data_IF_700628019180
#
_entry.id   IF_700628019180
#
_cell.length_a   1.000
_cell.length_b   1.000
_cell.length_c   1.000
_cell.angle_alpha   90.00
_cell.angle_beta   90.00
_cell.angle_gamma   90.00
#
_symmetry.space_group_name_H-M   'P 1'
#
loop_
_entity.id
_entity.type
_entity.pdbx_description
1 polymer ?
#
# COMPACT_ATOMS: atom_id res chain seq x y z
N UNK A 1 41.76 21.91 72.28
CA UNK A 1 41.93 20.97 71.22
C UNK A 1 40.29 21.17 71.27
N UNK A 2 40.11 21.70 69.84
CA UNK A 2 38.79 21.85 69.09
C UNK A 2 38.31 21.38 68.02
N UNK A 3 37.39 20.49 68.30
CA UNK A 3 36.58 19.31 67.08
C UNK A 3 35.32 20.27 66.51
N UNK A 4 36.00 20.06 65.32
CA UNK A 4 35.54 20.83 64.10
C UNK A 4 34.11 19.67 64.11
N UNK A 5 32.75 20.05 64.28
CA UNK A 5 31.70 19.01 63.45
C UNK A 5 31.27 19.19 62.04
N UNK A 6 31.66 18.64 60.92
CA UNK A 6 31.61 18.27 59.52
C UNK A 6 29.92 17.83 59.56
N UNK A 7 29.12 18.76 59.02
CA UNK A 7 27.66 18.61 58.81
C UNK A 7 27.96 18.36 57.39
N UNK A 8 27.50 17.14 56.85
CA UNK A 8 27.11 16.44 55.07
C UNK A 8 25.65 16.74 55.04
N UNK A 9 25.62 17.72 54.25
CA UNK A 9 24.69 17.84 53.18
C UNK A 9 24.51 17.02 52.19
N UNK A 10 23.90 15.98 52.66
CA UNK A 10 22.64 14.66 51.33
C UNK A 10 21.76 15.63 50.73
N UNK A 11 22.20 15.75 49.50
CA UNK A 11 21.51 16.64 48.45
C UNK A 11 20.25 15.58 48.18
N UNK A 12 19.14 15.67 48.48
CA UNK A 12 18.24 14.84 47.00
C UNK A 12 17.57 15.44 46.78
N UNK A 13 18.52 14.63 45.35
CA UNK A 13 17.95 15.14 43.74
C UNK A 13 16.25 14.54 43.17
N UNK A 14 15.47 15.46 43.88
CA UNK A 14 14.25 15.01 43.52
C UNK A 14 13.88 14.65 41.54
N UNK A 15 13.78 13.66 40.80
CA UNK A 15 13.47 13.67 39.63
C UNK A 15 12.27 13.90 39.38
N UNK A 16 11.26 14.70 39.23
CA UNK A 16 10.04 15.39 38.39
C UNK A 16 10.31 14.35 37.18
N UNK A 17 9.56 13.32 37.31
CA UNK A 17 8.61 12.79 36.44
C UNK A 17 8.06 13.08 35.74
N UNK A 18 8.02 13.68 34.34
CA UNK A 18 6.83 14.34 33.51
C UNK A 18 5.93 12.79 33.32
N UNK A 19 4.77 13.66 33.51
CA UNK A 19 3.81 12.49 33.07
C UNK A 19 3.66 12.03 31.52
N UNK A 20 3.80 11.20 30.89
CA UNK A 20 4.03 11.06 29.42
C UNK A 20 2.17 10.83 29.20
N UNK A 21 1.93 12.32 28.30
CA UNK A 21 0.71 12.38 27.69
C UNK A 21 0.32 11.56 26.78
N UNK A 22 -0.60 10.71 26.77
CA UNK A 22 -0.70 9.64 25.52
C UNK A 22 -1.08 10.84 24.62
N UNK A 23 -0.73 10.33 23.69
CA UNK A 23 -1.48 11.28 21.96
C UNK A 23 -2.54 10.98 21.83
N UNK A 24 -3.52 11.55 21.53
CA UNK A 24 -4.62 11.49 20.87
C UNK A 24 -4.44 9.88 19.29
N UNK A 25 -5.28 9.58 19.24
CA UNK A 25 -5.57 8.67 18.30
C UNK A 25 -5.13 9.34 17.28
N UNK A 26 -4.38 8.52 16.05
CA UNK A 26 -4.71 9.31 14.59
C UNK A 26 -5.60 9.07 13.72
N UNK A 27 -6.02 10.07 13.12
CA UNK A 27 -7.39 9.90 12.06
C UNK A 27 -6.60 9.87 10.69
N UNK A 28 -6.27 8.46 10.21
CA UNK A 28 -6.48 8.04 8.66
C UNK A 28 -7.26 7.99 7.07
N UNK A 29 -6.96 8.91 6.23
CA UNK A 29 -7.83 8.59 4.85
C UNK A 29 -7.09 6.84 4.53
N UNK A 30 -8.54 5.99 4.15
CA UNK A 30 -8.23 4.20 4.15
C UNK A 30 -9.20 4.35 2.43
N UNK A 31 -8.83 3.16 1.90
CA UNK A 31 -10.16 3.40 0.84
C UNK A 31 -11.30 2.47 1.85
N UNK A 32 -12.50 2.72 1.29
CA UNK A 32 -13.81 2.22 2.03
C UNK A 32 -14.17 0.85 1.03
N UNK A 33 -15.00 0.10 1.48
CA UNK A 33 -15.54 -1.14 0.50
C UNK A 33 -15.77 -0.46 -0.22
N UNK A 34 -17.47 0.46 -0.48
CA UNK A 34 -17.99 1.04 -1.80
C UNK A 34 -16.81 1.03 -2.89
N UNK A 35 -15.90 2.06 -2.30
CA UNK A 35 -14.93 2.71 -3.25
C UNK A 35 -14.09 1.26 -3.55
N UNK A 36 -13.53 0.03 -3.31
CA UNK A 36 -12.94 -0.85 -3.25
C UNK A 36 -13.61 -1.50 -4.68
N UNK A 37 -14.80 -1.99 -4.66
CA UNK A 37 -16.07 -2.61 -5.32
C UNK A 37 -16.07 -2.11 -6.52
N UNK A 38 -16.15 -0.47 -6.08
CA UNK A 38 -16.45 0.15 -7.47
C UNK A 38 -15.23 0.23 -8.74
N UNK A 39 -14.20 0.34 -7.87
CA UNK A 39 -12.76 0.09 -8.84
C UNK A 39 -12.60 -1.12 -9.52
N UNK A 40 -12.73 -2.22 -8.43
CA UNK A 40 -12.74 -3.50 -9.25
C UNK A 40 -13.96 -3.77 -10.29
N UNK A 41 -15.32 -2.88 -9.94
CA UNK A 41 -16.24 -3.60 -11.07
C UNK A 41 -15.53 -2.52 -12.39
N UNK A 42 -15.04 -1.43 -12.09
CA UNK A 42 -14.50 -0.59 -13.47
C UNK A 42 -13.67 -1.03 -13.87
N UNK A 43 -12.65 -1.74 -13.30
CA UNK A 43 -11.55 -2.75 -13.80
C UNK A 43 -11.66 -3.65 -14.78
N UNK A 44 -12.70 -4.15 -14.22
CA UNK A 44 -13.17 -5.73 -14.69
C UNK A 44 -13.90 -5.19 -16.29
N UNK A 45 -14.61 -3.96 -15.82
CA UNK A 45 -15.73 -3.92 -17.19
C UNK A 45 -14.43 -2.97 -18.10
N UNK A 46 -13.75 -2.76 -17.98
CA UNK A 46 -12.58 -1.96 -18.71
C UNK A 46 -11.85 -3.24 -19.96
N UNK A 47 -11.32 -4.05 -18.65
CA UNK A 47 -10.66 -5.32 -19.17
C UNK A 47 -11.53 -6.74 -20.27
N UNK A 48 -12.75 -6.36 -19.53
CA UNK A 48 -13.80 -7.29 -20.71
C UNK A 48 -13.47 -6.62 -21.94
N UNK A 49 -13.79 -5.30 -21.61
CA UNK A 49 -13.92 -4.69 -22.93
C UNK A 49 -13.27 -4.96 -24.28
N UNK A 50 -11.86 -4.71 -23.41
CA UNK A 50 -10.43 -4.69 -24.19
C UNK A 50 -10.26 -6.15 -24.68
N UNK A 51 -11.31 -7.47 -24.37
CA UNK A 51 -10.92 -8.93 -24.68
C UNK A 51 -9.73 -9.88 -23.31
N UNK A 52 -9.85 -9.03 -22.53
CA UNK A 52 -9.16 -9.89 -21.26
C UNK A 52 -9.92 -10.37 -20.12
N UNK A 53 -9.34 -11.49 -19.48
CA UNK A 53 -9.86 -12.25 -18.51
C UNK A 53 -8.81 -12.02 -17.39
N UNK A 54 -9.44 -11.51 -16.36
CA UNK A 54 -8.49 -10.94 -15.46
C UNK A 54 -9.07 -11.29 -13.55
N UNK A 55 -8.17 -11.29 -12.78
CA UNK A 55 -8.20 -10.95 -11.57
C UNK A 55 -7.85 -9.38 -11.11
N UNK A 56 -8.64 -9.07 -10.06
CA UNK A 56 -8.58 -7.73 -9.51
C UNK A 56 -8.58 -7.70 -7.77
N UNK A 57 -7.54 -7.05 -7.49
CA UNK A 57 -7.06 -6.96 -6.32
C UNK A 57 -7.15 -5.71 -5.82
N UNK A 58 -7.42 -5.06 -4.24
CA UNK A 58 -7.63 -3.73 -3.81
C UNK A 58 -6.96 -4.29 -2.34
N UNK A 59 -5.70 -3.15 -2.34
CA UNK A 59 -5.45 -3.30 -1.19
C UNK A 59 -5.42 -2.21 -0.41
N UNK A 60 -5.57 -2.08 1.27
CA UNK A 60 -5.88 -0.77 2.18
C UNK A 60 -4.88 -0.25 2.24
N UNK A 61 -4.43 0.76 3.36
CA UNK A 61 -3.25 1.49 3.26
C UNK A 61 -2.38 0.90 4.38
N UNK A 62 -2.57 -0.17 4.63
CA UNK A 62 -1.59 -1.34 5.93
C UNK A 62 -1.30 -2.35 4.86
N UNK A 63 -1.90 -2.60 3.09
CA UNK A 63 -1.45 -3.15 2.22
C UNK A 63 -2.35 -4.68 2.67
N UNK A 64 -3.38 -4.72 3.29
CA UNK A 64 -3.90 -5.64 3.52
C UNK A 64 -4.97 -5.60 2.40
N UNK A 65 -5.79 -7.17 2.06
CA UNK A 65 -6.60 -6.91 1.03
C UNK A 65 -7.94 -6.91 1.47
N UNK A 66 -8.44 -5.71 0.86
CA UNK A 66 -9.74 -4.78 1.19
C UNK A 66 -10.74 -5.23 0.50
N UNK A 67 -10.54 -5.94 -0.60
CA UNK A 67 -11.46 -6.57 -1.89
C UNK A 67 -10.58 -7.25 -3.05
N UNK A 68 -11.35 -8.66 -3.39
CA UNK A 68 -10.54 -9.81 -4.29
C UNK A 68 -11.69 -9.73 -5.06
N UNK A 69 -11.45 -9.83 -6.46
CA UNK A 69 -12.33 -10.68 -7.58
C UNK A 69 -11.53 -11.60 -8.36
N UNK A 70 -12.15 -12.40 -9.06
CA UNK A 70 -11.44 -13.60 -9.74
C UNK A 70 -12.50 -13.03 -11.32
N UNK A 71 -12.58 -12.92 -12.22
CA UNK A 71 -12.85 -12.93 -13.32
C UNK A 71 -13.34 -14.27 -13.91
N UNK A 72 -14.07 -14.40 -14.29
CA UNK A 72 -14.32 -15.82 -15.24
C UNK A 72 -13.31 -16.33 -16.20
N UNK A 73 -13.08 -17.78 -15.77
CA UNK A 73 -11.61 -18.20 -17.04
C UNK A 73 -10.43 -17.97 -16.76
N UNK A 74 -9.98 -17.16 -16.12
CA UNK A 74 -8.77 -16.76 -15.39
C UNK A 74 -7.76 -17.59 -14.79
N UNK A 75 -6.34 -17.80 -15.50
CA UNK A 75 -5.50 -18.72 -14.61
C UNK A 75 -5.45 -18.85 -13.28
N UNK A 76 -5.05 -20.08 -12.65
CA UNK A 76 -5.26 -19.86 -11.19
C UNK A 76 -3.97 -18.72 -10.68
N UNK A 77 -3.15 -18.75 -11.43
CA UNK A 77 -1.68 -17.67 -10.69
C UNK A 77 -2.55 -16.66 -10.44
N UNK A 78 -3.75 -16.03 -11.49
CA UNK A 78 -3.73 -14.42 -11.25
C UNK A 78 -4.06 -13.26 -10.06
N UNK A 79 -5.38 -14.67 -8.97
CA UNK A 79 -5.70 -14.19 -7.47
C UNK A 79 -4.29 -13.92 -7.33
N UNK A 80 -3.17 -14.81 -6.77
CA UNK A 80 -1.94 -14.45 -5.97
C UNK A 80 -1.63 -13.26 -6.61
N UNK A 81 -0.99 -12.85 -8.08
CA UNK A 81 -0.32 -12.20 -8.74
C UNK A 81 -1.33 -10.69 -8.51
N UNK A 82 -2.27 -10.11 -8.52
CA UNK A 82 -3.31 -9.21 -8.88
C UNK A 82 -2.91 -9.04 -7.61
N UNK A 83 -2.88 -9.64 -5.89
CA UNK A 83 -2.46 -9.03 -4.60
C UNK A 83 -1.33 -8.50 -4.42
N UNK A 84 0.15 -9.65 -5.17
CA UNK A 84 1.47 -9.06 -4.86
C UNK A 84 1.58 -7.61 -6.10
N UNK A 85 0.90 -7.71 -6.89
CA UNK A 85 1.31 -6.38 -8.04
C UNK A 85 0.60 -5.31 -6.75
N UNK A 86 -0.95 -5.33 -6.11
CA UNK A 86 -1.71 -4.31 -5.54
C UNK A 86 -0.61 -3.87 -4.37
N UNK A 87 -0.19 -4.78 -3.91
CA UNK A 87 0.85 -4.27 -2.64
C UNK A 87 2.04 -3.95 -2.48
N UNK A 88 2.54 -4.21 -4.19
CA UNK A 88 4.06 -3.75 -4.43
C UNK A 88 3.74 -2.08 -5.00
N UNK A 89 2.50 -1.90 -4.93
CA UNK A 89 2.09 -0.18 -5.84
C UNK A 89 1.93 -0.02 -4.29
N UNK A 90 0.93 -0.20 -3.38
CA UNK A 90 0.99 0.75 -2.34
C UNK A 90 2.41 0.51 -1.41
N UNK A 91 2.92 0.11 -1.29
CA UNK A 91 4.42 0.12 -0.81
C UNK A 91 5.86 0.71 -1.35
N UNK A 92 5.40 0.72 -2.73
CA UNK A 92 6.29 1.46 -3.23
C UNK A 92 5.73 2.71 -3.56
N UNK A 93 4.17 3.35 -3.37
CA UNK A 93 3.98 4.42 -4.12
C UNK A 93 3.95 4.82 -4.95
N UNK A 94 4.11 4.01 -6.35
CA UNK A 94 4.44 3.96 -7.35
C UNK A 94 3.71 3.01 -8.31
N UNK A 95 3.55 2.61 -9.54
CA UNK A 95 3.55 2.00 -10.03
C UNK A 95 4.33 0.32 -10.34
N UNK A 96 3.75 -0.70 -10.07
CA UNK A 96 4.32 -2.31 -10.13
C UNK A 96 5.00 -2.48 -11.60
N UNK A 97 4.51 -1.39 -12.37
CA UNK A 97 5.49 -1.80 -13.96
C UNK A 97 7.16 -0.54 -13.94
N UNK A 98 6.83 0.53 -12.82
CA UNK A 98 7.57 1.46 -12.54
C UNK A 98 8.54 0.51 -11.60
N UNK A 99 8.21 -0.64 -10.39
CA UNK A 99 9.04 -1.26 -9.63
C UNK A 99 9.89 -1.99 -10.59
N UNK A 100 9.37 -2.86 -11.33
CA UNK A 100 9.76 -3.60 -12.65
C UNK A 100 11.18 -3.39 -13.00
N UNK A 101 10.85 -1.71 -13.65
CA UNK A 101 11.93 -1.19 -14.10
C UNK A 101 13.48 -0.75 -13.65
N UNK A 102 12.65 -0.02 -11.62
CA UNK A 102 13.91 -0.01 -11.31
C UNK A 102 14.76 -1.09 -10.86
N UNK A 103 13.89 -2.58 -10.67
CA UNK A 103 14.92 -3.61 -10.17
C UNK A 103 15.83 -3.90 -11.68
N UNK A 104 15.75 -3.59 -12.39
CA UNK A 104 16.49 -3.57 -13.85
C UNK A 104 18.29 -3.56 -13.21
N UNK A 105 18.12 -2.16 -12.38
CA UNK A 105 19.52 -1.87 -11.77
C UNK A 105 19.62 -2.58 -10.57
N UNK A 106 21.19 -3.51 -10.91
CA UNK A 106 21.70 -3.94 -9.75
C UNK A 106 21.86 -3.21 -8.41
N UNK A 107 21.92 -2.16 -8.21
CA UNK A 107 21.86 -1.31 -6.74
C UNK A 107 20.33 -1.65 -6.10
N UNK A 108 19.53 -2.02 -7.06
CA UNK A 108 17.93 -1.91 -6.69
C UNK A 108 17.58 -3.58 -6.41
N UNK A 109 18.44 -4.56 -6.65
CA UNK A 109 18.67 -6.14 -6.05
C UNK A 109 18.29 -6.53 -4.84
N UNK A 110 18.62 -5.52 -3.60
CA UNK A 110 18.25 -5.73 -2.58
C UNK A 110 16.53 -5.65 -2.40
N UNK A 111 15.90 -5.31 -3.21
CA UNK A 111 14.39 -4.66 -2.93
C UNK A 111 13.38 -5.88 -3.46
N UNK A 112 14.10 -7.03 -3.71
CA UNK A 112 13.50 -8.26 -3.92
C UNK A 112 13.34 -9.37 -3.05
N UNK A 113 14.13 -8.86 -1.90
CA UNK A 113 13.83 -9.20 -0.80
C UNK A 113 12.96 -9.30 0.33
N UNK A 114 12.21 -7.88 -0.61
CA UNK A 114 11.15 -7.45 0.60
C UNK A 114 9.91 -8.39 0.01
N UNK A 115 9.77 -9.01 1.45
CA UNK A 115 7.76 -9.92 1.42
C UNK A 115 7.15 -9.14 0.55
N UNK A 116 6.55 -10.25 -0.25
CA UNK A 116 5.33 -9.84 -1.19
C UNK A 116 5.75 -8.78 -2.32
N UNK A 117 7.10 -8.20 -2.43
CA UNK A 117 7.28 -7.21 -3.34
C UNK A 117 7.37 -7.99 -4.94
N UNK A 118 7.04 -7.59 -6.34
CA UNK A 118 6.87 -8.27 -7.21
C UNK A 118 7.51 -7.26 -8.26
N UNK A 119 8.56 -7.82 -9.01
CA UNK A 119 8.85 -6.71 -10.20
C UNK A 119 7.72 -7.19 -11.73
N UNK A 120 6.65 -7.36 -11.73
CA UNK A 120 5.69 -7.60 -12.83
C UNK A 120 4.81 -6.04 -12.56
N UNK A 121 4.76 -5.71 -13.88
CA UNK A 121 3.68 -4.65 -14.26
C UNK A 121 2.02 -5.21 -13.66
N UNK A 122 0.68 -3.96 -13.76
CA UNK A 122 -0.13 -4.03 -13.15
C UNK A 122 -0.74 -3.83 -11.93
N UNK A 123 0.01 -3.26 -10.97
CA UNK A 123 -0.35 -2.10 -9.47
C UNK A 123 -0.18 -1.37 -9.53
N UNK A 124 -1.68 -0.54 -9.79
CA UNK A 124 -1.39 1.16 -8.85
C UNK A 124 -1.58 1.87 -7.89
N UNK A 125 -0.91 1.90 -7.13
CA UNK A 125 -1.18 3.19 -5.63
C UNK A 125 -2.97 3.83 -6.32
N UNK A 126 -3.61 3.81 -5.22
CA UNK A 126 -4.63 4.60 -4.70
C UNK A 126 -4.14 5.84 -4.36
N UNK A 127 -4.29 7.32 -4.82
CA UNK A 127 -4.06 8.22 -4.37
C UNK A 127 -5.22 9.17 -3.72
N UNK A 128 -5.24 9.84 -2.37
CA UNK A 128 -6.13 10.56 -2.05
C UNK A 128 -5.75 12.02 -2.29
N UNK A 129 -5.39 13.08 -2.49
CA UNK A 129 -4.95 13.95 -2.51
C UNK A 129 -3.23 13.60 -2.35
N UNK A 130 -2.93 14.15 -1.59
CA UNK A 130 -0.74 13.66 -1.78
C UNK A 130 -1.09 12.37 -0.69
N UNK A 131 -1.78 12.16 -0.53
CA UNK A 131 -1.60 10.63 0.26
C UNK A 131 -1.76 9.18 -0.63
N UNK A 132 -0.96 8.18 -0.33
CA UNK A 132 -1.51 6.46 -0.91
C UNK A 132 -2.20 6.23 0.09
N UNK A 133 -3.73 5.86 -0.13
CA UNK A 133 -4.70 5.11 0.39
C UNK A 133 -4.63 3.48 0.27
N UNK A 134 -4.41 3.44 -0.78
CA UNK A 134 -4.08 1.75 -0.84
C UNK A 134 -3.85 1.59 -2.25
N UNK A 135 -3.94 0.58 -2.88
CA UNK A 135 -3.66 -0.14 -4.43
C UNK A 135 -3.88 -1.31 -4.88
N UNK A 136 -4.44 -0.89 -6.47
CA UNK A 136 -4.83 -1.59 -6.92
C UNK A 136 -4.01 -2.53 -7.48
N UNK A 137 -4.13 -4.15 -7.89
CA UNK A 137 -3.51 -5.07 -9.06
C UNK A 137 -3.98 -5.86 -9.86
N UNK A 138 -3.78 -5.95 -11.09
CA UNK A 138 -4.48 -6.12 -11.73
C UNK A 138 -3.48 -7.79 -12.67
N UNK A 139 -3.97 -8.90 -12.89
CA UNK A 139 -3.38 -9.51 -12.95
C UNK A 139 -4.34 -10.13 -14.15
N UNK A 140 -3.77 -10.66 -15.21
CA UNK A 140 -4.72 -11.58 -16.56
C UNK A 140 -4.24 -11.08 -18.12
N UNK A 141 -4.57 -9.62 -18.19
CA UNK A 141 -4.11 -9.19 -19.54
C UNK A 141 -2.72 -9.68 -20.14
N UNK A 142 -2.86 -9.69 -21.38
CA UNK A 142 -1.02 -10.12 -21.79
C UNK A 142 -0.10 -9.00 -21.66
N UNK A 143 0.25 -8.49 -20.61
CA UNK A 143 1.48 -7.46 -20.63
C UNK A 143 0.83 -6.80 -19.19
N UNK A 144 1.39 -6.15 -18.63
CA UNK A 144 1.67 -5.21 -17.35
C UNK A 144 1.14 -3.45 -17.64
N UNK A 145 1.56 -3.49 -18.92
CA UNK A 145 0.61 -2.13 -19.06
C UNK A 145 -0.47 -1.83 -19.18
N UNK A 146 -1.19 -3.55 -19.98
CA UNK A 146 -2.41 -3.58 -20.22
C UNK A 146 -3.42 -4.05 -18.68
N UNK A 147 -2.93 -4.63 -17.89
CA UNK A 147 -2.86 -4.35 -16.59
C UNK A 147 -3.04 -3.24 -15.94
N UNK A 148 -2.04 -2.43 -15.98
CA UNK A 148 -2.22 -0.69 -15.75
C UNK A 148 -3.41 -0.52 -16.39
N UNK A 149 -3.23 -0.03 -17.35
CA UNK A 149 -4.98 0.56 -18.61
C UNK A 149 -5.91 0.52 -17.59
N UNK A 150 -6.04 -0.85 -17.39
CA UNK A 150 -7.72 -1.52 -16.93
C UNK A 150 -7.71 -1.05 -15.27
N UNK A 151 -6.49 -0.86 -14.57
CA UNK A 151 -6.53 -0.33 -13.18
C UNK A 151 -7.25 0.85 -13.19
N UNK A 152 -6.31 1.84 -13.81
CA UNK A 152 -6.45 3.13 -14.19
C UNK A 152 -8.12 3.37 -14.68
N UNK A 153 -8.62 2.46 -15.13
CA UNK A 153 -10.28 3.23 -16.01
C UNK A 153 -10.71 2.67 -14.56
N UNK A 154 -10.83 1.70 -13.93
CA UNK A 154 -11.64 1.42 -12.50
C UNK A 154 -11.36 2.55 -11.26
N UNK A 155 -9.77 2.67 -11.09
CA UNK A 155 -9.65 4.15 -10.37
C UNK A 155 -10.41 5.42 -11.11
N UNK A 156 -10.31 5.51 -11.84
CA UNK A 156 -10.87 6.45 -12.85
C UNK A 156 -13.03 6.81 -11.74
N UNK A 157 -13.08 5.68 -11.55
CA UNK A 157 -14.57 5.45 -11.15
C UNK A 157 -14.74 6.21 -10.20
N UNK A 158 -13.94 6.33 -9.14
CA UNK A 158 -14.45 6.96 -7.98
C UNK A 158 -13.23 8.25 -7.72
N UNK A 159 -12.99 8.68 -8.68
CA UNK A 159 -12.13 9.65 -9.51
C UNK A 159 -12.48 11.32 -7.83
N UNK A 160 -14.24 11.59 -8.10
CA UNK A 160 -14.23 12.49 -7.28
C UNK A 160 -14.56 12.34 -6.15
N UNK A 161 -14.00 10.91 -5.16
CA UNK A 161 -14.05 10.80 -4.02
C UNK A 161 -12.18 11.06 -3.88
N UNK A 162 -11.73 10.70 -4.20
CA UNK A 162 -10.08 10.86 -4.16
C UNK A 162 -9.52 12.47 -4.01
N UNK A 163 -10.43 13.26 -4.60
CA UNK A 163 -9.72 14.84 -3.79
C UNK A 163 -9.81 15.54 -2.79
#
# INVERSE_FOLDING_TARGET
MHFAKIALFTSISMFATAPVLAQAPQIEKNISMAMALAIIQGTIDQCTKDGYKVSVTIVDKGGNVAAQLRGDGTSPHTMEFSRLKAYTARIRNQTSLQTMKELEDPARAPLRQIPGLVGVGGGVPIKAGNGTIGGVGVSGAPGGEKDEACANAGIAKVEAALK
#
